data_IF_026446016559
#
_entry.id   IF_026446016559
#
_cell.length_a   1.000
_cell.length_b   1.000
_cell.length_c   1.000
_cell.angle_alpha   90.00
_cell.angle_beta   90.00
_cell.angle_gamma   90.00
#
_symmetry.space_group_name_H-M   'P 1'
#
loop_
_entity.id
_entity.type
_entity.pdbx_description
1 polymer ?
#
# COMPACT_ATOMS: atom_id res chain seq x y z
N UNK A 1 -2.84 14.01 5.74
CA UNK A 1 -3.00 12.70 5.91
C UNK A 1 -2.57 12.71 4.71
N UNK A 2 -1.69 11.43 4.00
CA UNK A 2 -1.47 11.74 2.59
C UNK A 2 -1.43 10.36 1.79
N UNK A 3 -2.00 8.87 2.41
CA UNK A 3 -2.13 7.57 1.91
C UNK A 3 -2.75 7.44 2.49
N UNK A 4 -4.04 7.02 1.34
CA UNK A 4 -5.27 6.03 1.80
C UNK A 4 -5.12 4.48 1.70
N UNK A 5 -6.15 4.05 1.82
CA UNK A 5 -6.53 2.82 2.15
C UNK A 5 -6.85 1.84 1.30
N UNK A 6 -5.48 1.36 0.59
CA UNK A 6 -6.16 0.49 -0.79
C UNK A 6 -6.25 -0.91 -0.54
N UNK A 7 -5.85 -1.49 0.17
CA UNK A 7 -6.03 -3.05 0.75
C UNK A 7 -7.37 -3.53 1.26
N UNK A 8 -7.61 -4.31 0.57
CA UNK A 8 -9.11 -5.02 1.39
C UNK A 8 -8.56 -6.48 2.08
N UNK A 9 -7.82 -6.25 3.29
CA UNK A 9 -7.73 -7.09 3.74
C UNK A 9 -8.15 -7.77 4.94
N UNK A 10 -8.23 -8.87 5.75
CA UNK A 10 -8.83 -9.07 7.46
C UNK A 10 -7.74 -8.64 8.26
N UNK A 11 -8.11 -8.30 9.43
CA UNK A 11 -9.38 -8.28 9.59
C UNK A 11 -10.74 -7.40 9.16
N UNK A 12 -10.84 -6.50 8.64
CA UNK A 12 -11.39 -5.55 8.38
C UNK A 12 -11.95 -5.68 7.14
N UNK A 13 -11.05 -6.10 6.02
CA UNK A 13 -11.66 -6.45 4.54
C UNK A 13 -11.74 -7.85 4.40
N UNK A 14 -12.36 -8.62 2.96
CA UNK A 14 -12.77 -9.83 1.95
C UNK A 14 -11.55 -10.76 2.54
N UNK A 15 -10.37 -10.38 1.90
CA UNK A 15 -9.04 -11.09 1.18
C UNK A 15 -8.08 -11.50 2.52
N UNK A 16 -7.22 -12.86 2.35
CA UNK A 16 -6.22 -12.67 3.54
C UNK A 16 -5.16 -12.53 2.48
N UNK A 17 -3.55 -12.90 3.12
CA UNK A 17 -2.56 -12.26 2.83
C UNK A 17 -2.21 -13.55 1.49
N UNK A 18 -2.72 -14.95 1.68
CA UNK A 18 -3.14 -15.60 -0.17
C UNK A 18 -3.12 -14.97 -0.81
N UNK A 19 -4.42 -14.07 -0.64
CA UNK A 19 -4.74 -13.82 -2.05
C UNK A 19 -4.07 -12.44 -2.63
N UNK A 20 -3.39 -11.90 -1.13
CA UNK A 20 -2.60 -10.81 -1.74
C UNK A 20 -1.00 -11.11 -2.96
N UNK A 21 -0.69 -12.21 -2.25
CA UNK A 21 0.16 -13.17 -2.75
C UNK A 21 -0.34 -13.63 -4.36
N UNK A 22 -1.29 -14.10 -4.46
CA UNK A 22 -1.60 -14.86 -5.78
C UNK A 22 -1.98 -13.49 -6.80
N UNK A 23 -1.92 -12.37 -6.18
CA UNK A 23 -2.09 -10.98 -7.36
C UNK A 23 -0.31 -10.75 -7.43
N UNK A 24 0.19 -11.22 -7.01
CA UNK A 24 2.03 -10.29 -7.36
C UNK A 24 2.47 -9.88 -5.78
N UNK A 25 1.81 -9.80 -4.73
CA UNK A 25 2.04 -9.87 -3.19
C UNK A 25 2.34 -8.78 -2.47
N UNK A 26 2.76 -7.87 -1.41
CA UNK A 26 3.24 -6.81 -1.21
C UNK A 26 3.94 -5.72 -2.59
N UNK A 27 4.75 -6.06 -3.12
CA UNK A 27 5.29 -5.23 -4.13
C UNK A 27 4.13 -4.35 -5.05
N UNK A 28 2.65 -4.72 -5.53
CA UNK A 28 1.56 -4.28 -6.13
C UNK A 28 1.24 -3.19 -5.40
N UNK A 29 0.98 -3.30 -4.00
CA UNK A 29 1.14 -2.13 -3.09
C UNK A 29 1.97 -1.08 -3.11
N UNK A 30 3.29 -1.56 -3.39
CA UNK A 30 4.44 -0.32 -2.95
C UNK A 30 4.47 0.39 -4.60
N UNK A 31 4.03 -0.69 -5.69
CA UNK A 31 4.12 -0.12 -6.84
C UNK A 31 3.42 1.17 -7.04
N UNK A 32 1.74 0.83 -6.88
CA UNK A 32 0.96 1.81 -6.51
C UNK A 32 0.64 3.18 -5.93
N UNK A 33 1.84 3.03 -4.53
CA UNK A 33 1.75 4.04 -3.91
C UNK A 33 3.26 4.75 -4.54
N UNK A 34 4.32 4.30 -5.17
CA UNK A 34 5.21 4.67 -5.73
C UNK A 34 4.81 5.73 -7.10
N UNK A 35 3.30 4.90 -7.77
CA UNK A 35 3.56 5.91 -8.54
C UNK A 35 2.59 6.66 -8.21
N UNK A 36 1.71 7.00 -7.48
CA UNK A 36 1.21 8.23 -6.88
C UNK A 36 2.11 9.00 -6.14
N UNK A 37 3.61 8.79 -6.54
CA UNK A 37 4.13 10.00 -5.43
C UNK A 37 4.42 9.55 -4.10
N UNK A 38 3.43 8.48 -3.66
CA UNK A 38 3.51 8.38 -2.21
C UNK A 38 4.66 7.66 -1.29
N UNK A 39 5.36 7.08 -2.05
CA UNK A 39 6.99 6.54 -1.75
C UNK A 39 7.61 6.91 -2.09
N UNK A 40 8.85 7.04 -1.22
CA UNK A 40 10.23 7.63 -1.86
C UNK A 40 10.74 6.36 -2.46
N UNK A 41 11.07 6.45 -3.80
CA UNK A 41 11.61 5.47 -4.99
C UNK A 41 13.36 5.13 -4.65
N UNK A 42 13.87 6.47 -4.27
CA UNK A 42 15.27 6.80 -4.42
C UNK A 42 16.11 5.61 -2.65
N UNK A 43 14.85 5.13 -2.22
CA UNK A 43 16.20 4.86 -1.01
C UNK A 43 16.56 3.21 -1.25
N UNK A 44 17.92 3.18 -1.04
CA UNK A 44 18.51 1.86 -0.77
C UNK A 44 18.13 0.90 -0.20
N UNK A 45 17.86 -0.45 -0.96
CA UNK A 45 17.66 -1.69 -0.58
C UNK A 45 18.54 -2.49 -0.27
N UNK A 46 18.34 -3.80 0.41
CA UNK A 46 19.22 -5.27 0.98
C UNK A 46 19.65 -5.51 -0.44
N UNK A 47 18.96 -5.40 -2.03
CA UNK A 47 19.26 -6.09 -2.63
C UNK A 47 20.34 -5.22 -3.98
N UNK A 48 20.52 -4.00 -2.91
CA UNK A 48 21.65 -3.41 -3.36
C UNK A 48 21.23 -1.95 -5.01
N UNK A 49 20.25 -2.31 -4.81
CA UNK A 49 19.29 -1.79 -5.74
C UNK A 49 17.90 -0.59 -5.43
N UNK A 50 17.76 0.76 -5.51
CA UNK A 50 16.85 1.43 -4.94
C UNK A 50 15.59 0.66 -5.35
N UNK A 51 14.48 1.43 -4.57
CA UNK A 51 13.34 0.79 -4.32
C UNK A 51 12.27 0.88 -5.56
N UNK A 52 12.32 1.97 -6.26
CA UNK A 52 11.87 2.02 -7.53
C UNK A 52 12.83 1.18 -8.28
N UNK A 53 13.99 0.96 -8.46
CA UNK A 53 14.53 -0.16 -9.70
C UNK A 53 13.95 -1.53 -9.69
N UNK A 54 13.84 -1.93 -7.83
CA UNK A 54 12.88 -3.22 -7.45
C UNK A 54 11.45 -3.22 -8.02
N UNK A 55 10.89 -2.29 -8.21
CA UNK A 55 9.56 -2.08 -8.71
C UNK A 55 9.15 -1.65 -10.11
N UNK A 56 10.28 -1.64 -11.08
CA UNK A 56 10.08 -1.31 -12.30
C UNK A 56 9.31 -2.30 -12.92
N UNK A 57 9.55 -3.65 -12.72
CA UNK A 57 8.78 -4.60 -13.36
C UNK A 57 7.39 -4.78 -13.00
N UNK A 58 7.04 -4.60 -11.93
CA UNK A 58 5.85 -5.01 -11.03
C UNK A 58 4.95 -4.28 -11.65
N UNK A 59 3.72 -4.84 -12.47
CA UNK A 59 2.96 -4.64 -13.09
C UNK A 59 1.33 -4.44 -11.85
N UNK A 60 1.16 -3.97 -11.98
CA UNK A 60 -0.81 -3.52 -11.44
C UNK A 60 -1.54 -4.82 -12.04
N UNK A 61 -1.76 -5.46 -11.34
CA UNK A 61 -2.83 -6.80 -12.32
C UNK A 61 -4.40 -6.15 -12.45
N UNK A 62 -5.05 -5.89 -12.93
CA UNK A 62 -6.01 -5.31 -13.64
C UNK A 62 -7.40 -5.99 -13.03
N UNK A 63 -7.04 -7.29 -13.24
CA UNK A 63 -7.89 -8.72 -12.75
C UNK A 63 -8.20 -8.72 -11.72
N UNK A 64 -8.14 -7.99 -10.49
CA UNK A 64 -8.49 -7.88 -9.16
C UNK A 64 -8.87 -6.92 -8.10
N UNK A 65 -9.58 -7.03 -7.04
CA UNK A 65 -10.25 -5.79 -6.08
C UNK A 65 -9.59 -6.74 -4.71
N UNK A 66 -8.85 -7.11 -4.35
CA UNK A 66 -7.70 -7.09 -3.11
C UNK A 66 -6.92 -5.64 -2.88
N UNK A 67 -6.51 -5.46 -3.90
CA UNK A 67 -5.88 -3.85 -3.63
C UNK A 67 -6.67 -3.24 -4.80
N UNK A 68 -6.95 -1.65 -4.09
CA UNK A 68 -7.14 -0.61 -4.56
C UNK A 68 -6.30 0.28 -5.83
N UNK A 69 -6.69 0.79 -6.81
CA UNK A 69 -5.62 1.65 -6.96
C UNK A 69 -5.92 3.17 -6.54
N UNK A 70 -4.77 3.94 -6.34
CA UNK A 70 -4.62 4.91 -5.11
C UNK A 70 -6.49 6.40 -5.63
N UNK A 71 -6.53 6.17 -7.29
CA UNK A 71 -7.70 6.83 -7.51
C UNK A 71 -8.93 6.37 -7.33
N UNK A 72 -9.23 5.29 -7.05
CA UNK A 72 -10.66 4.91 -6.02
C UNK A 72 -10.56 3.82 -4.83
N UNK A 73 -9.53 4.50 -3.68
CA UNK A 73 -9.24 3.89 -2.54
C UNK A 73 -10.49 2.90 -1.85
N UNK A 74 -10.32 2.65 -0.55
CA UNK A 74 -11.13 1.84 -0.12
C UNK A 74 -11.61 2.95 1.18
N UNK A 75 -11.09 3.42 1.76
CA UNK A 75 -10.48 5.20 2.58
C UNK A 75 -9.97 6.15 1.81
N UNK A 76 -10.40 7.23 1.97
CA UNK A 76 -9.53 8.28 1.36
C UNK A 76 -8.16 8.66 2.39
N UNK A 77 -8.45 8.03 3.85
CA UNK A 77 -7.45 7.92 4.68
C UNK A 77 -7.36 7.09 5.51
N UNK A 78 -5.79 6.79 5.58
CA UNK A 78 -5.10 5.48 6.13
C UNK A 78 -5.67 4.67 7.41
N UNK A 79 -5.92 3.66 7.89
CA UNK A 79 -6.64 2.90 8.54
C UNK A 79 -6.52 3.21 10.07
N UNK A 80 -5.13 4.64 10.27
CA UNK A 80 -4.94 4.08 11.48
C UNK A 80 -5.06 5.93 11.86
N UNK A 81 -5.77 5.79 12.91
CA UNK A 81 -5.64 7.71 13.78
C UNK A 81 -4.84 7.53 15.08
N UNK A 82 -4.37 8.91 15.24
CA UNK A 82 -3.82 9.57 16.11
C UNK A 82 -4.46 9.41 17.04
N UNK A 83 -4.98 9.94 17.97
CA UNK A 83 -5.37 10.55 19.17
C UNK A 83 -4.53 11.43 19.82
N UNK A 84 -4.81 12.16 20.05
CA UNK A 84 -4.32 13.51 21.46
C UNK A 84 -5.40 14.30 22.26
N UNK A 85 -5.03 14.48 23.47
CA UNK A 85 -5.69 15.16 24.33
C UNK A 85 -5.67 15.30 25.61
N UNK A 86 -6.57 15.29 26.63
CA UNK A 86 -6.64 15.81 28.20
C UNK A 86 -6.43 13.89 28.53
N UNK A 87 -6.97 12.91 27.89
CA UNK A 87 -7.05 11.83 28.09
C UNK A 87 -6.05 10.64 27.25
N UNK A 88 -5.11 11.46 26.57
CA UNK A 88 -4.16 10.96 25.46
C UNK A 88 -2.89 12.42 25.30
N UNK A 89 -2.07 12.72 26.30
CA UNK A 89 -1.35 13.44 26.65
C UNK A 89 -0.35 13.23 25.82
N UNK A 90 -0.10 11.86 25.22
CA UNK A 90 1.32 11.78 24.49
C UNK A 90 1.57 11.82 23.32
#
# INVERSE_FOLDING_TARGET
>A
RITPHLGDLRPFGAYHMVDLDRIGGVPVVLKALLDAGLLHGDVPTITGRTLAENLADVVFPADQDVVRPVGQPMAEDGGIAILRGSLAPG
#
